data_IF_260177948553
#
_entry.id   IF_260177948553
#
_cell.length_a   1.000
_cell.length_b   1.000
_cell.length_c   1.000
_cell.angle_alpha   90.00
_cell.angle_beta   90.00
_cell.angle_gamma   90.00
#
_symmetry.space_group_name_H-M   'P 1'
#
loop_
_entity.id
_entity.type
_entity.pdbx_description
1 polymer ?
#
# COMPACT_ATOMS: atom_id res chain seq x y z
N UNK A 1 -44.05 32.94 -5.06
CA UNK A 1 -43.08 31.91 -5.48
C UNK A 1 -43.71 31.42 -6.83
N UNK A 2 -43.73 31.68 -8.23
CA UNK A 2 -44.05 30.69 -9.58
C UNK A 2 -44.05 29.03 -9.15
N UNK A 3 -45.38 28.72 -9.27
CA UNK A 3 -45.52 27.29 -9.89
C UNK A 3 -44.08 26.47 -10.52
N UNK A 4 -43.82 27.30 -11.52
CA UNK A 4 -42.55 26.77 -12.44
C UNK A 4 -41.37 26.84 -11.60
N UNK A 5 -41.27 27.81 -11.29
CA UNK A 5 -39.79 27.78 -10.15
C UNK A 5 -39.87 26.49 -9.51
N UNK A 6 -40.41 25.95 -8.80
CA UNK A 6 -41.02 24.93 -7.67
C UNK A 6 -40.57 23.68 -8.53
N UNK A 7 -41.12 23.72 -9.69
CA UNK A 7 -41.18 22.67 -10.73
C UNK A 7 -39.74 22.56 -11.01
N UNK A 8 -39.08 23.53 -11.56
CA UNK A 8 -37.19 23.41 -11.53
C UNK A 8 -36.70 23.22 -10.61
N UNK A 9 -36.78 23.79 -9.49
CA UNK A 9 -36.06 22.95 -8.37
C UNK A 9 -36.47 21.59 -8.01
N UNK A 10 -37.55 21.08 -8.35
CA UNK A 10 -37.89 19.58 -8.02
C UNK A 10 -37.36 18.90 -8.89
N UNK A 11 -36.88 18.73 -9.90
CA UNK A 11 -36.37 18.75 -11.17
C UNK A 11 -35.25 18.56 -11.14
N UNK A 12 -34.05 19.41 -10.59
CA UNK A 12 -33.11 19.79 -10.37
C UNK A 12 -32.95 18.60 -9.25
N UNK A 13 -33.40 19.10 -8.17
CA UNK A 13 -32.88 18.50 -7.13
C UNK A 13 -33.18 16.52 -7.10
N UNK A 14 -34.28 16.32 -8.33
CA UNK A 14 -34.16 15.09 -8.14
C UNK A 14 -33.22 14.36 -9.32
N UNK A 15 -32.67 15.19 -10.40
CA UNK A 15 -31.50 14.55 -11.73
C UNK A 15 -30.10 14.72 -10.89
N UNK A 16 -29.56 15.71 -9.70
CA UNK A 16 -28.33 15.62 -9.01
C UNK A 16 -28.94 14.65 -7.86
N UNK A 17 -29.98 14.16 -7.34
CA UNK A 17 -29.87 13.05 -6.72
C UNK A 17 -29.54 11.07 -7.50
N UNK A 18 -30.28 11.20 -8.55
CA UNK A 18 -29.92 10.35 -9.54
C UNK A 18 -28.78 10.10 -10.13
N UNK A 19 -28.11 11.23 -10.57
CA UNK A 19 -26.49 11.62 -10.72
C UNK A 19 -25.68 10.82 -9.75
N UNK A 20 -25.83 11.26 -8.18
CA UNK A 20 -24.95 11.07 -7.08
C UNK A 20 -25.51 9.14 -6.94
N UNK A 21 -26.65 9.07 -7.07
CA UNK A 21 -27.11 7.95 -6.95
C UNK A 21 -26.37 6.63 -7.97
N UNK A 22 -26.34 7.34 -9.40
CA UNK A 22 -25.70 6.34 -10.68
C UNK A 22 -24.12 6.17 -10.17
N UNK A 23 -23.85 7.45 -10.21
CA UNK A 23 -22.01 7.64 -9.71
C UNK A 23 -21.48 6.58 -8.45
N UNK A 24 -22.48 6.55 -7.38
CA UNK A 24 -22.12 5.64 -6.30
C UNK A 24 -22.09 4.12 -6.74
N UNK A 25 -23.43 3.78 -7.21
CA UNK A 25 -23.18 2.48 -8.13
C UNK A 25 -22.04 2.69 -8.88
N UNK A 26 -22.29 3.06 -9.73
CA UNK A 26 -20.94 2.65 -10.78
C UNK A 26 -19.27 2.83 -9.81
N UNK A 27 -19.52 3.69 -8.98
CA UNK A 27 -18.04 3.06 -7.97
C UNK A 27 -18.13 2.09 -6.83
N UNK A 28 -19.36 1.75 -6.75
CA UNK A 28 -19.42 0.58 -6.03
C UNK A 28 -19.15 -1.01 -6.89
N UNK A 29 -19.68 -0.61 -8.15
CA UNK A 29 -19.35 -1.67 -9.43
C UNK A 29 -18.27 -1.76 -9.90
N UNK A 30 -17.85 -1.17 -9.99
CA UNK A 30 -16.32 -0.81 -10.51
C UNK A 30 -15.34 -1.34 -9.06
N UNK A 31 -15.16 -0.80 -8.39
CA UNK A 31 -14.62 -1.55 -7.08
C UNK A 31 -14.70 -3.04 -6.40
N UNK A 32 -15.95 -3.47 -6.52
CA UNK A 32 -16.24 -5.16 -7.03
C UNK A 32 -15.79 -5.68 -8.13
N UNK A 33 -15.77 -5.21 -9.26
CA UNK A 33 -15.53 -5.63 -10.58
C UNK A 33 -13.87 -5.42 -10.60
N UNK A 34 -13.64 -4.93 -10.20
CA UNK A 34 -11.62 -4.21 -9.71
C UNK A 34 -10.84 -4.94 -8.90
N UNK A 35 -11.49 -5.73 -7.91
CA UNK A 35 -11.24 -6.87 -6.90
C UNK A 35 -10.94 -8.25 -6.93
N UNK A 36 -9.69 -8.73 -7.04
CA UNK A 36 -9.73 -10.29 -7.17
C UNK A 36 -10.53 -11.20 -6.22
N UNK A 37 -10.99 -12.05 -7.05
CA UNK A 37 -11.54 -12.90 -5.77
C UNK A 37 -10.34 -13.97 -5.19
N UNK A 38 -10.57 -13.80 -3.82
CA UNK A 38 -9.35 -14.60 -3.37
C UNK A 38 -9.80 -15.83 -3.55
N UNK A 39 -8.59 -16.69 -4.27
CA UNK A 39 -8.89 -18.36 -4.60
C UNK A 39 -8.45 -19.00 -2.99
N UNK A 40 -7.69 -19.09 -2.07
CA UNK A 40 -7.06 -19.49 -1.44
C UNK A 40 -7.65 -19.21 -0.09
N UNK A 41 -8.82 -19.68 0.56
CA UNK A 41 -9.59 -18.70 1.41
C UNK A 41 -8.44 -19.30 3.53
N UNK A 42 -7.43 -20.14 2.95
CA UNK A 42 -6.39 -20.54 4.43
C UNK A 42 -5.52 -20.67 3.88
N UNK A 43 -4.60 -19.32 3.80
CA UNK A 43 -3.11 -19.78 2.83
C UNK A 43 -2.26 -19.94 4.10
N UNK A 44 -0.87 -21.26 3.27
CA UNK A 44 -0.09 -21.89 4.21
C UNK A 44 1.02 -21.17 4.02
N UNK A 45 1.76 -19.93 2.62
CA UNK A 45 2.74 -19.78 2.39
C UNK A 45 2.45 -18.01 1.80
N UNK A 46 3.00 -17.47 2.72
CA UNK A 46 2.85 -15.87 2.53
C UNK A 46 3.93 -15.25 2.08
N UNK A 47 4.69 -14.75 0.62
CA UNK A 47 5.64 -13.66 0.26
C UNK A 47 5.25 -12.05 0.85
N UNK A 48 5.66 -11.42 1.55
CA UNK A 48 6.07 -9.96 1.32
C UNK A 48 7.38 -9.37 0.70
N UNK A 49 6.83 -8.40 0.15
CA UNK A 49 7.74 -8.00 -1.15
C UNK A 49 7.57 -6.50 -0.92
N UNK A 50 8.68 -5.88 -0.17
CA UNK A 50 9.16 -4.34 -0.25
C UNK A 50 10.03 -3.85 0.61
N UNK A 51 10.62 -2.78 0.79
CA UNK A 51 11.31 -2.19 1.22
C UNK A 51 11.39 -1.89 2.67
N UNK A 52 12.31 -0.76 3.26
CA UNK A 52 12.72 -0.99 4.91
C UNK A 52 11.37 -0.63 5.69
N UNK A 53 9.95 -0.58 4.90
CA UNK A 53 8.89 -1.01 6.01
C UNK A 53 8.36 -2.34 6.02
N UNK A 54 9.16 -3.02 5.17
CA UNK A 54 8.95 -4.63 5.10
C UNK A 54 9.95 -5.41 5.81
N UNK A 55 11.05 -4.83 5.43
CA UNK A 55 12.22 -5.79 5.98
C UNK A 55 12.42 -6.25 7.16
N UNK A 56 12.86 -7.36 7.68
CA UNK A 56 13.28 -8.02 8.56
C UNK A 56 14.70 -7.87 9.21
N UNK A 57 15.15 -7.22 8.18
CA UNK A 57 16.93 -6.62 8.68
C UNK A 57 17.12 -5.30 8.26
N UNK A 58 18.03 -5.26 9.39
CA UNK A 58 18.63 -3.48 8.82
C UNK A 58 19.65 -3.83 7.34
N UNK A 59 20.22 -2.64 7.25
CA UNK A 59 21.36 -2.22 6.01
C UNK A 59 22.52 -3.20 6.57
N UNK A 60 23.11 -3.48 7.85
CA UNK A 60 24.30 -4.24 8.18
C UNK A 60 23.89 -5.57 8.67
N UNK A 61 22.65 -6.39 8.00
CA UNK A 61 22.15 -7.71 8.46
C UNK A 61 21.37 -7.84 9.81
N UNK A 62 21.56 -6.68 10.53
CA UNK A 62 21.02 -7.25 11.63
C UNK A 62 19.13 -7.49 11.69
N UNK A 63 19.21 -8.54 12.39
CA UNK A 63 17.24 -8.66 12.74
C UNK A 63 16.53 -7.94 13.26
N UNK A 64 15.64 -7.36 12.62
CA UNK A 64 14.45 -6.67 13.42
C UNK A 64 13.35 -7.18 13.75
N UNK A 65 13.13 -7.31 14.98
CA UNK A 65 12.38 -8.55 15.39
C UNK A 65 11.10 -7.62 15.61
N UNK A 66 10.65 -6.39 15.60
CA UNK A 66 9.20 -5.68 15.68
C UNK A 66 8.68 -5.20 14.65
N UNK A 67 9.02 -5.73 13.10
CA UNK A 67 8.75 -5.58 11.58
C UNK A 67 7.32 -6.19 11.84
N UNK A 68 6.29 -5.53 11.04
CA UNK A 68 5.06 -6.19 10.69
C UNK A 68 5.06 -8.24 10.30
N UNK A 69 5.78 -7.71 9.88
CA UNK A 69 6.08 -9.53 8.77
C UNK A 69 6.48 -10.65 10.06
N UNK A 70 7.33 -10.00 10.99
CA UNK A 70 7.67 -10.90 12.00
C UNK A 70 6.39 -11.16 13.01
N UNK A 71 5.73 -9.93 13.19
CA UNK A 71 4.27 -9.95 14.26
C UNK A 71 3.57 -10.59 13.64
N UNK A 72 3.27 -11.05 12.22
CA UNK A 72 2.62 -11.57 11.32
C UNK A 72 2.73 -13.14 11.78
N UNK A 73 4.08 -13.25 11.46
CA UNK A 73 4.72 -14.80 11.49
C UNK A 73 4.84 -15.33 13.08
N UNK A 74 5.16 -14.65 13.86
CA UNK A 74 4.59 -15.15 15.42
C UNK A 74 3.26 -15.65 15.20
N UNK A 75 1.76 -14.15 15.55
CA UNK A 75 0.82 -14.45 15.25
C UNK A 75 0.20 -15.30 14.59
N UNK A 76 0.77 -16.05 13.47
CA UNK A 76 0.07 -17.15 12.97
C UNK A 76 1.09 -18.32 12.53
N UNK A 77 1.92 -18.82 13.51
CA UNK A 77 2.81 -19.97 13.89
C UNK A 77 1.73 -21.38 13.94
N UNK A 78 0.82 -20.74 15.25
CA UNK A 78 -0.19 -22.03 15.31
C UNK A 78 -0.91 -22.47 14.26
N UNK A 79 -1.46 -21.53 13.24
CA UNK A 79 -2.07 -21.75 12.24
C UNK A 79 -1.38 -22.80 10.82
N UNK A 80 0.32 -22.67 10.93
CA UNK A 80 0.87 -23.65 10.25
C UNK A 80 1.45 -22.85 9.05
N UNK A 81 1.19 -21.33 9.14
CA UNK A 81 1.30 -20.68 8.17
C UNK A 81 3.01 -20.31 8.35
N UNK A 82 3.54 -20.11 7.03
CA UNK A 82 4.90 -19.58 7.15
C UNK A 82 4.81 -18.23 6.05
N UNK A 83 5.74 -17.45 6.68
CA UNK A 83 6.38 -16.24 6.29
C UNK A 83 7.70 -15.83 5.47
N UNK A 84 7.62 -15.61 4.56
CA UNK A 84 8.63 -14.86 3.49
C UNK A 84 9.07 -13.70 3.58
N UNK A 85 10.25 -13.07 2.95
CA UNK A 85 9.78 -11.81 2.72
C UNK A 85 11.23 -11.67 2.07
N UNK A 86 11.24 -10.74 1.07
CA UNK A 86 11.84 -10.19 0.05
C UNK A 86 11.92 -8.68 0.17
N UNK A 87 12.65 -7.90 0.93
CA UNK A 87 12.98 -6.65 0.91
C UNK A 87 13.79 -5.96 2.00
N UNK A 88 13.97 -4.96 1.51
CA UNK A 88 15.83 -4.69 1.44
C UNK A 88 15.20 -2.78 1.75
N UNK A 89 16.15 -2.03 3.02
CA UNK A 89 15.76 -0.40 3.07
C UNK A 89 16.78 0.01 1.67
N UNK A 90 15.83 0.78 1.36
CA UNK A 90 16.37 2.27 0.41
C UNK A 90 15.89 1.93 -1.04
N UNK A 91 15.03 0.42 -1.16
CA UNK A 91 15.18 -0.04 -2.34
C UNK A 91 13.92 0.02 -3.10
N UNK A 92 13.96 0.54 -4.46
CA UNK A 92 12.59 0.71 -5.35
C UNK A 92 12.09 -0.36 -5.74
N UNK A 93 10.82 0.02 -6.42
CA UNK A 93 10.27 -1.27 -7.05
C UNK A 93 10.80 -2.00 -8.16
N UNK A 94 11.83 -1.11 -8.75
CA UNK A 94 12.78 -1.74 -10.13
C UNK A 94 13.45 -2.80 -9.64
N UNK A 95 14.38 -2.53 -8.77
CA UNK A 95 14.60 -4.03 -7.52
C UNK A 95 13.82 -5.18 -6.74
N UNK A 96 12.56 -4.37 -6.52
CA UNK A 96 11.93 -5.59 -6.19
C UNK A 96 11.17 -6.75 -7.17
N UNK A 97 10.96 -6.28 -8.46
CA UNK A 97 10.76 -6.51 -9.47
C UNK A 97 12.02 -7.39 -10.41
N UNK A 98 13.26 -7.22 -10.16
CA UNK A 98 14.26 -7.67 -10.78
C UNK A 98 14.54 -9.03 -9.71
N UNK A 99 14.30 -8.75 -8.37
CA UNK A 99 14.29 -9.91 -7.59
C UNK A 99 13.37 -11.33 -7.38
N UNK A 100 11.77 -10.25 -7.15
CA UNK A 100 10.79 -11.58 -7.30
C UNK A 100 10.44 -12.85 -7.92
N UNK A 101 10.78 -12.82 -9.44
CA UNK A 101 10.93 -13.92 -9.76
C UNK A 101 11.67 -15.34 -9.24
N UNK A 102 13.30 -15.04 -8.79
CA UNK A 102 13.82 -15.71 -7.90
C UNK A 102 13.42 -16.40 -6.79
N UNK A 103 12.53 -15.87 -6.32
CA UNK A 103 11.71 -15.95 -4.86
C UNK A 103 10.80 -17.21 -5.49
N UNK A 104 9.72 -16.68 -6.15
CA UNK A 104 8.57 -17.41 -6.88
C UNK A 104 9.12 -18.70 -7.88
N UNK A 105 10.23 -18.82 -8.71
CA UNK A 105 11.19 -20.11 -8.62
C UNK A 105 11.23 -20.85 -7.55
N UNK A 106 11.48 -20.53 -6.31
CA UNK A 106 12.49 -21.37 -5.27
C UNK A 106 11.12 -22.06 -4.73
N UNK A 107 9.98 -21.52 -4.43
CA UNK A 107 8.73 -21.86 -3.54
C UNK A 107 7.10 -21.50 -4.16
N UNK A 108 6.42 -21.81 -4.45
CA UNK A 108 5.19 -21.35 -4.64
C UNK A 108 4.67 -20.91 -3.51
N UNK A 109 3.70 -19.92 -3.75
CA UNK A 109 3.10 -18.78 -2.68
C UNK A 109 1.47 -18.65 -3.05
N UNK A 110 0.70 -18.74 -1.70
CA UNK A 110 -0.43 -18.73 -2.09
C UNK A 110 -0.98 -17.02 -1.90
N UNK A 111 -0.27 -16.49 -1.10
CA UNK A 111 -0.56 -14.84 -1.44
C UNK A 111 0.86 -14.07 -0.74
N UNK A 112 0.86 -13.10 -1.90
CA UNK A 112 1.97 -12.21 -2.34
C UNK A 112 1.55 -11.06 -1.38
N UNK A 113 1.83 -10.48 -1.18
CA UNK A 113 1.95 -8.51 -0.55
C UNK A 113 2.86 -8.02 -0.69
N UNK A 114 2.70 -6.88 -1.76
CA UNK A 114 3.53 -6.11 -2.45
C UNK A 114 3.31 -4.77 -1.48
N UNK A 115 4.21 -4.15 -0.55
CA UNK A 115 4.53 -3.02 0.10
C UNK A 115 5.80 -1.75 -0.49
N UNK A 116 5.45 -1.52 -1.28
CA UNK A 116 6.75 -0.64 -2.19
C UNK A 116 6.37 1.08 -3.02
N UNK A 117 7.31 1.39 -3.15
CA UNK A 117 7.13 2.58 -4.11
C UNK A 117 7.55 3.89 -3.04
N UNK A 118 7.28 3.48 -2.27
CA UNK A 118 7.87 4.75 -1.21
C UNK A 118 9.41 5.26 -1.62
N UNK A 119 10.07 4.59 -1.90
CA UNK A 119 11.55 4.88 -2.24
C UNK A 119 11.39 5.55 -4.06
N UNK A 120 10.69 5.08 -4.68
CA UNK A 120 10.47 5.34 -5.95
C UNK A 120 10.01 7.09 -5.95
N UNK A 121 8.91 7.12 -4.79
CA UNK A 121 8.30 8.57 -4.95
C UNK A 121 9.11 9.47 -3.91
N UNK A 122 10.01 9.35 -3.19
CA UNK A 122 11.57 10.19 -2.64
C UNK A 122 12.36 10.46 -4.13
N UNK A 123 12.52 9.89 -5.09
CA UNK A 123 13.43 10.07 -6.38
C UNK A 123 12.68 10.74 -7.47
N UNK A 124 13.53 12.14 -7.43
CA UNK A 124 12.41 13.13 -8.34
C UNK A 124 12.41 12.56 -10.03
N UNK A 125 13.64 11.58 -10.34
CA UNK A 125 13.84 11.12 -11.73
C UNK A 125 12.82 10.03 -11.51
N UNK A 126 12.15 9.30 -10.75
CA UNK A 126 11.76 8.15 -11.18
C UNK A 126 9.89 8.47 -11.58
N UNK A 127 9.71 8.73 -12.79
CA UNK A 127 7.94 8.74 -12.63
C UNK A 127 7.13 7.79 -11.91
N UNK A 128 6.13 8.23 -11.62
CA UNK A 128 4.88 7.62 -11.15
C UNK A 128 4.46 6.14 -12.15
N UNK A 129 4.30 7.08 -13.60
CA UNK A 129 3.82 5.27 -14.06
C UNK A 129 5.10 4.14 -14.21
N UNK A 130 6.22 4.86 -14.23
CA UNK A 130 7.43 3.58 -13.99
C UNK A 130 7.51 2.86 -12.59
N UNK A 131 6.82 3.70 -11.45
CA UNK A 131 6.64 2.28 -10.18
C UNK A 131 5.35 2.03 -10.32
N UNK A 132 4.08 2.13 -10.85
CA UNK A 132 3.10 1.95 -11.14
C UNK A 132 3.27 0.52 -12.00
N UNK A 133 3.91 0.70 -13.32
CA UNK A 133 4.42 -0.53 -13.91
C UNK A 133 4.70 -1.58 -13.36
N UNK A 134 6.23 -1.33 -12.91
CA UNK A 134 6.83 -2.17 -11.67
C UNK A 134 5.90 -3.06 -10.86
N UNK A 135 4.59 -2.27 -10.18
CA UNK A 135 4.31 -2.92 -9.28
C UNK A 135 2.97 -4.03 -10.21
N UNK A 136 2.72 -3.62 -11.45
CA UNK A 136 1.88 -4.38 -12.46
C UNK A 136 2.47 -5.40 -12.91
N UNK A 137 3.91 -5.20 -13.24
CA UNK A 137 4.70 -6.16 -13.72
C UNK A 137 5.16 -7.32 -12.23
N UNK A 138 5.15 -6.85 -11.32
CA UNK A 138 5.14 -8.04 -10.51
C UNK A 138 3.70 -8.65 -9.43
N UNK A 139 2.43 -8.17 -9.40
CA UNK A 139 1.13 -8.70 -9.76
C UNK A 139 1.03 -10.04 -10.47
N UNK A 140 1.28 -9.37 -11.95
CA UNK A 140 1.50 -10.37 -13.04
C UNK A 140 2.12 -11.72 -12.87
N UNK A 141 3.40 -11.26 -12.33
CA UNK A 141 4.48 -12.74 -11.95
C UNK A 141 3.87 -13.37 -10.68
N UNK A 142 3.46 -12.94 -9.92
CA UNK A 142 2.68 -13.52 -8.84
C UNK A 142 1.56 -14.30 -9.19
N UNK A 143 0.83 -13.56 -10.09
CA UNK A 143 -0.78 -14.29 -10.37
C UNK A 143 -0.53 -15.76 -11.19
N UNK A 144 1.14 -15.19 -12.08
CA UNK A 144 1.43 -16.22 -13.07
C UNK A 144 1.68 -17.59 -12.22
N UNK A 145 2.58 -17.15 -11.16
CA UNK A 145 2.66 -18.19 -9.94
C UNK A 145 1.95 -18.51 -9.43
N UNK A 146 0.55 -18.89 -9.06
CA UNK A 146 -0.92 -18.61 -8.92
C UNK A 146 -1.15 -18.19 -7.43
N UNK A 147 -0.53 -17.07 -7.36
CA UNK A 147 -0.87 -16.74 -5.86
C UNK A 147 -1.90 -15.59 -5.73
N UNK A 148 -2.34 -15.64 -4.36
CA UNK A 148 -3.10 -14.10 -4.55
C UNK A 148 -2.70 -12.73 -4.37
N UNK A 149 -2.97 -11.80 -5.00
CA UNK A 149 -1.72 -10.63 -4.67
C UNK A 149 -2.65 -9.34 -4.01
N UNK A 150 -1.96 -8.89 -3.25
CA UNK A 150 -2.80 -7.79 -2.53
C UNK A 150 -1.54 -6.83 -2.54
N UNK A 151 -1.50 -5.69 -2.50
CA UNK A 151 -1.25 -4.09 -2.82
C UNK A 151 -1.29 -3.80 -1.52
N UNK A 152 -0.29 -3.41 -0.60
CA UNK A 152 -0.47 -2.50 1.01
C UNK A 152 -0.04 -1.26 0.30
N UNK A 153 -1.10 -0.58 0.41
CA UNK A 153 -1.23 1.04 0.02
C UNK A 153 -0.59 1.67 1.24
N UNK A 154 -0.14 1.13 1.91
CA UNK A 154 0.63 2.03 3.73
C UNK A 154 -0.21 2.84 3.82
N UNK A 155 0.40 3.58 4.85
CA UNK A 155 -0.19 4.81 5.83
C UNK A 155 -0.78 6.16 5.20
N UNK A 156 -2.21 6.42 5.37
CA UNK A 156 -2.63 7.82 5.64
C UNK A 156 -1.24 8.73 6.15
N UNK A 157 -1.04 9.81 5.07
CA UNK A 157 0.04 10.50 5.67
C UNK A 157 -0.98 12.32 6.23
N UNK A 158 -1.23 12.24 7.20
CA UNK A 158 -2.20 12.90 8.28
C UNK A 158 -1.16 13.73 9.18
N UNK A 159 -2.17 15.14 9.86
CA UNK A 159 -1.47 15.53 11.29
C UNK A 159 -0.27 16.09 10.87
N UNK A 160 0.51 15.90 12.31
CA UNK A 160 1.87 16.28 12.55
C UNK A 160 2.86 15.88 11.15
N UNK A 161 2.69 14.59 11.15
CA UNK A 161 3.47 13.89 9.76
C UNK A 161 3.12 13.97 8.59
N UNK A 162 1.58 14.46 8.87
CA UNK A 162 0.88 14.12 7.17
C UNK A 162 0.60 16.00 6.70
N UNK A 163 1.06 16.91 7.45
CA UNK A 163 1.27 17.77 7.16
C UNK A 163 2.31 18.14 6.42
N UNK A 164 1.87 18.98 5.11
CA UNK A 164 3.59 18.91 4.18
C UNK A 164 3.86 19.79 4.85
N UNK A 165 3.49 20.94 5.78
CA UNK A 165 4.14 21.84 5.96
C UNK A 165 4.74 21.59 7.12
N UNK A 166 4.92 20.62 7.80
CA UNK A 166 5.81 20.48 8.89
C UNK A 166 6.62 19.01 8.95
N UNK A 167 7.97 19.07 8.52
CA UNK A 167 8.80 18.18 8.56
C UNK A 167 8.94 17.33 10.02
N UNK A 168 9.92 15.87 9.50
CA UNK A 168 9.52 15.43 11.15
C UNK A 168 11.02 16.10 11.88
N UNK A 169 11.32 16.04 12.80
CA UNK A 169 12.57 16.10 13.44
C UNK A 169 13.11 15.15 13.96
N UNK A 170 14.64 14.89 13.80
CA UNK A 170 15.46 13.92 13.83
C UNK A 170 15.42 13.22 12.91
N UNK A 171 15.29 13.49 11.51
CA UNK A 171 15.48 12.59 10.40
C UNK A 171 16.89 12.78 9.73
N UNK A 172 17.52 11.35 9.23
CA UNK A 172 18.66 11.00 9.22
C UNK A 172 19.50 12.37 7.61
N UNK A 173 20.26 12.85 7.96
CA UNK A 173 20.92 14.06 6.79
C UNK A 173 20.67 13.48 5.55
N UNK A 174 20.67 12.05 5.03
CA UNK A 174 20.60 11.84 3.80
C UNK A 174 19.23 11.66 3.43
N UNK A 175 18.19 12.09 3.70
CA UNK A 175 16.72 11.57 3.31
C UNK A 175 16.06 12.85 3.81
N UNK A 176 15.78 13.58 2.55
CA UNK A 176 14.38 14.49 2.97
C UNK A 176 14.58 15.49 4.02
N UNK A 177 15.71 15.97 3.73
CA UNK A 177 16.16 16.59 5.35
C UNK A 177 15.32 18.49 4.85
N UNK A 178 14.76 18.41 3.75
CA UNK A 178 14.71 20.25 3.34
C UNK A 178 13.14 19.67 2.90
N UNK A 179 12.63 21.09 3.47
CA UNK A 179 11.40 21.04 2.74
C UNK A 179 10.84 20.94 1.55
N UNK A 180 11.86 21.76 0.69
CA UNK A 180 11.69 21.66 -0.60
C UNK A 180 11.36 20.27 -1.46
N UNK A 181 12.26 18.83 -0.74
CA UNK A 181 12.17 17.97 -1.28
C UNK A 181 10.99 17.07 0.37
N UNK A 182 11.20 17.63 1.15
CA UNK A 182 9.34 16.81 1.38
C UNK A 182 8.29 16.69 1.00
N UNK A 183 7.91 18.29 0.54
CA UNK A 183 6.41 18.36 0.00
C UNK A 183 6.48 17.65 -0.95
N UNK A 184 7.29 17.82 -2.42
CA UNK A 184 7.07 17.11 -3.54
C UNK A 184 7.05 15.38 -3.09
N UNK A 185 7.62 14.87 -2.23
CA UNK A 185 7.79 13.54 -1.55
C UNK A 185 6.26 12.96 -1.21
N UNK A 186 6.16 14.04 -0.53
CA UNK A 186 4.45 13.90 0.09
C UNK A 186 3.56 13.53 -0.89
N UNK A 187 3.20 14.84 -1.69
CA UNK A 187 2.25 14.68 -2.80
C UNK A 187 2.62 13.68 -3.93
N UNK A 188 3.53 13.43 -4.10
CA UNK A 188 4.05 12.13 -4.97
C UNK A 188 3.32 10.69 -4.30
N UNK A 189 3.59 10.34 -3.27
CA UNK A 189 3.31 9.29 -2.46
C UNK A 189 1.82 9.21 -2.38
N UNK A 190 1.31 10.73 -2.12
CA UNK A 190 -1.02 10.90 -2.09
C UNK A 190 -1.11 10.34 -3.12
N UNK A 191 -0.12 11.14 -4.34
CA UNK A 191 -0.67 9.99 -5.10
C UNK A 191 -0.83 9.04 -6.11
N UNK A 192 0.42 8.30 -5.84
CA UNK A 192 0.70 6.97 -6.02
C UNK A 192 -0.53 6.26 -5.21
N UNK A 193 -0.62 6.69 -3.98
CA UNK A 193 -1.71 5.96 -3.08
C UNK A 193 -3.13 6.19 -3.57
N UNK A 194 -3.46 7.08 -4.55
CA UNK A 194 -4.60 7.41 -5.21
C UNK A 194 -4.55 6.34 -7.11
N UNK A 195 -3.94 6.82 -7.30
CA UNK A 195 -3.36 6.45 -8.61
C UNK A 195 -3.14 4.35 -8.46
N UNK A 196 -3.17 3.56 -7.99
CA UNK A 196 -3.20 2.31 -7.66
C UNK A 196 -4.15 1.33 -7.17
N UNK A 197 -5.42 1.70 -7.36
CA UNK A 197 -6.57 0.91 -6.91
C UNK A 197 -7.12 1.28 -8.07
N UNK A 198 -6.85 2.51 -8.96
CA UNK A 198 -7.49 2.74 -10.31
C UNK A 198 -6.95 2.38 -11.78
N UNK A 199 -5.20 2.05 -10.95
CA UNK A 199 -4.58 1.44 -12.45
C UNK A 199 -4.31 -0.33 -12.43
N UNK A 200 -3.80 -0.62 -10.93
CA UNK A 200 -3.39 -1.95 -11.02
C UNK A 200 -5.00 -2.75 -10.88
N UNK A 201 -4.85 -3.96 -11.73
CA UNK A 201 -6.04 -4.48 -12.08
C UNK A 201 -5.75 -5.90 -11.43
N UNK A 202 -6.67 -6.31 -11.12
CA UNK A 202 -6.76 -7.92 -10.54
C UNK A 202 -5.95 -8.11 -9.00
N UNK A 203 -6.44 -7.93 -8.14
CA UNK A 203 -5.36 -7.39 -6.92
C UNK A 203 -6.32 -6.94 -5.75
N UNK A 204 -6.48 -7.36 -4.81
CA UNK A 204 -6.80 -7.05 -3.46
C UNK A 204 -6.04 -5.78 -3.35
N UNK A 205 -6.74 -4.66 -2.82
CA UNK A 205 -5.84 -3.91 -1.82
C UNK A 205 -6.10 -3.71 -0.44
N UNK A 206 -4.69 -3.59 0.62
CA UNK A 206 -4.96 -3.01 1.69
C UNK A 206 -4.80 -1.18 2.15
N UNK A 207 -5.72 -1.02 2.05
CA UNK A 207 -6.78 0.29 1.97
C UNK A 207 -5.48 0.95 3.45
N UNK A 208 -5.08 2.22 2.56
CA UNK A 208 -4.06 2.84 4.12
C UNK A 208 -4.71 3.44 5.25
N UNK A 209 -4.00 3.22 5.97
CA UNK A 209 -4.74 3.02 7.19
C UNK A 209 -3.92 4.04 8.14
N UNK A 210 -4.09 4.49 9.36
CA UNK A 210 -3.64 5.97 10.54
C UNK A 210 -2.34 5.02 11.12
N UNK A 211 -1.19 5.69 11.37
CA UNK A 211 -0.46 5.31 12.57
C UNK A 211 -0.43 6.54 13.51
N UNK A 212 -1.06 7.35 13.62
CA UNK A 212 -1.44 7.98 14.68
C UNK A 212 -0.26 8.52 15.25
N UNK A 213 0.64 9.24 14.20
CA UNK A 213 1.81 9.80 15.02
C UNK A 213 3.01 8.52 14.82
N UNK A 214 3.09 7.34 15.28
CA UNK A 214 3.65 6.16 15.28
C UNK A 214 4.79 5.77 14.56
N UNK A 215 5.23 6.97 14.02
CA UNK A 215 6.60 6.95 13.02
C UNK A 215 7.85 7.36 13.87
N UNK A 216 8.95 7.14 13.38
CA UNK A 216 10.26 7.67 13.90
C UNK A 216 10.85 8.69 13.12
N UNK A 217 10.10 8.97 12.06
CA UNK A 217 10.83 9.37 10.81
C UNK A 217 10.00 10.53 10.36
N UNK A 218 8.68 9.81 10.40
CA UNK A 218 7.54 10.37 9.46
C UNK A 218 7.19 9.29 8.52
N UNK A 219 8.21 8.61 8.39
CA UNK A 219 7.92 7.40 7.30
C UNK A 219 8.03 6.18 7.60
N UNK A 220 9.05 6.03 8.83
CA UNK A 220 9.75 4.45 9.38
C UNK A 220 8.45 4.15 10.62
N UNK A 221 7.60 3.00 10.62
CA UNK A 221 6.79 3.11 11.74
C UNK A 221 7.38 2.56 13.02
N UNK A 222 7.10 2.99 14.37
CA UNK A 222 7.58 2.15 15.46
C UNK A 222 7.34 1.10 15.71
N UNK A 223 7.77 0.54 16.36
CA UNK A 223 7.12 -1.27 17.43
C UNK A 223 5.99 -1.01 17.49
N UNK A 224 5.22 0.15 17.70
CA UNK A 224 4.32 0.26 18.09
C UNK A 224 3.34 0.40 16.51
N UNK A 225 3.51 1.45 15.95
CA UNK A 225 3.51 1.11 14.51
C UNK A 225 2.93 -0.05 13.62
N UNK A 226 4.26 -0.24 13.67
CA UNK A 226 4.08 -2.12 13.22
C UNK A 226 3.00 -2.79 13.75
N UNK A 227 2.95 -2.82 15.26
CA UNK A 227 1.35 -3.26 15.70
C UNK A 227 0.28 -3.31 14.67
N UNK A 228 0.02 -2.21 14.66
CA UNK A 228 -1.20 -1.45 13.71
C UNK A 228 -1.26 -2.00 12.42
N UNK A 229 0.26 -1.85 11.86
CA UNK A 229 0.10 -2.47 10.38
C UNK A 229 0.01 -3.78 10.18
N UNK A 230 0.64 -4.45 11.14
CA UNK A 230 0.18 -5.84 11.45
C UNK A 230 -1.32 -6.43 11.46
N UNK A 231 -1.78 -5.66 12.44
CA UNK A 231 -3.67 -5.66 12.08
C UNK A 231 -4.25 -5.72 11.25
N UNK A 232 -3.94 -4.46 10.72
CA UNK A 232 -4.70 -3.94 9.38
C UNK A 232 -4.29 -4.91 8.38
N UNK A 233 -3.20 -5.53 7.93
CA UNK A 233 -2.53 -6.72 7.12
C UNK A 233 -3.42 -8.39 7.32
N UNK A 234 -3.33 -8.56 8.65
CA UNK A 234 -3.99 -9.58 9.10
C UNK A 234 -5.95 -9.72 8.93
N UNK A 235 -6.11 -8.72 9.39
CA UNK A 235 -7.59 -8.55 8.60
C UNK A 235 -8.33 -8.23 6.84
N UNK A 236 -7.20 -8.22 6.19
CA UNK A 236 -7.47 -8.14 4.90
C UNK A 236 -6.68 -9.64 4.49
N UNK A 237 -5.78 -10.22 4.72
CA UNK A 237 -4.89 -11.46 4.47
C UNK A 237 -5.23 -12.47 4.69
N UNK A 238 -6.25 -12.66 6.20
CA UNK A 238 -6.66 -13.79 6.67
C UNK A 238 -8.61 -14.38 6.51
#
# INVERSE_FOLDING_TARGET
VNNNTKQIIVYSAIGVASAIGLFSLFYFLNKRLNSARIKNKNPKKILFVGDSQVAVVNSSGGKITYTYPNILREKLSNKGVTIDVLALGGKTTDWMKKNLPAKLKSKKYDRVIVHGGGNDTSNASIPLSTTIKNIQEMVDLAKNNGADVFINLGYKIQGKFGDINIMPVGRPANLLTKKEQWIPYVQKRKELQRLLPNQIKGVNFINPYDLQSKTTDGIHPTAAGHKIVAEKVYETII
#
